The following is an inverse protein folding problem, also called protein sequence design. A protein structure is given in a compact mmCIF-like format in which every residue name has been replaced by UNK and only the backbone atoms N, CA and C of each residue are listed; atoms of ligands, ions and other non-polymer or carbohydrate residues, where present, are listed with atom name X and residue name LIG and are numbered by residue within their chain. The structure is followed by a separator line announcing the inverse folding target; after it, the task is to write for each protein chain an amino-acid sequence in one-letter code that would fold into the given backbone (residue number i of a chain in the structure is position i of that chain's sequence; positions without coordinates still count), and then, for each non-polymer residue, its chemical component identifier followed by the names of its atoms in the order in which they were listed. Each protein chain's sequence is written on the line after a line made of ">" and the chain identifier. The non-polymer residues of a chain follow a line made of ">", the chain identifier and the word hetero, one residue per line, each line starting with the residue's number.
data_IF_248987086989
#
_entry.id   IF_248987086989
#
_cell.length_a   1.000
_cell.length_b   1.000
_cell.length_c   1.000
_cell.angle_alpha   90.00
_cell.angle_beta   90.00
_cell.angle_gamma   90.00
#
_symmetry.space_group_name_H-M   'P 1'
#
loop_
_entity.id
_entity.type
_entity.pdbx_description
1 polymer ?
#
# COMPACT_ATOMS: atom_id res chain seq x y z
N UNK A 1 3.56 -32.17 -21.12
CA UNK A 1 4.98 -31.06 -21.06
C UNK A 1 4.50 -29.70 -22.80
N UNK A 2 4.26 -28.25 -22.70
CA UNK A 2 4.04 -27.71 -23.82
C UNK A 2 5.42 -27.17 -24.13
N UNK A 3 5.55 -27.79 -25.58
CA UNK A 3 6.91 -27.19 -25.96
C UNK A 3 7.31 -25.92 -26.02
N UNK A 4 8.47 -26.25 -25.95
CA UNK A 4 9.40 -24.77 -25.90
C UNK A 4 8.99 -23.32 -26.50
N UNK A 5 8.56 -23.55 -27.92
CA UNK A 5 8.53 -22.90 -28.80
C UNK A 5 6.95 -22.38 -29.83
N UNK A 6 6.11 -22.73 -28.51
CA UNK A 6 4.93 -22.15 -29.33
C UNK A 6 4.58 -20.81 -29.17
N UNK A 7 4.05 -20.11 -30.00
CA UNK A 7 3.94 -18.33 -30.72
C UNK A 7 2.95 -18.42 -29.48
N UNK A 8 3.12 -17.66 -28.06
CA UNK A 8 1.49 -17.20 -27.09
C UNK A 8 1.17 -15.81 -27.56
N UNK A 9 -0.09 -15.20 -27.61
CA UNK A 9 -0.45 -14.15 -28.02
C UNK A 9 -1.27 -13.97 -26.34
N UNK A 10 -0.62 -12.85 -25.80
CA UNK A 10 -0.78 -12.15 -24.52
C UNK A 10 -1.61 -10.81 -25.07
N UNK A 11 -3.10 -11.06 -24.38
CA UNK A 11 -3.71 -9.81 -24.40
C UNK A 11 -4.00 -8.66 -23.48
N UNK A 12 -3.89 -7.85 -23.26
CA UNK A 12 -4.35 -7.19 -22.09
C UNK A 12 -5.15 -6.03 -22.11
N UNK A 13 -6.67 -6.11 -21.40
CA UNK A 13 -7.89 -5.55 -21.78
C UNK A 13 -8.19 -4.90 -20.46
N UNK A 14 -9.24 -4.35 -20.33
CA UNK A 14 -9.87 -3.82 -19.43
C UNK A 14 -11.06 -4.70 -19.44
N UNK A 15 -11.68 -4.92 -17.64
CA UNK A 15 -12.71 -5.84 -17.76
C UNK A 15 -14.04 -5.58 -18.65
N UNK A 16 -13.90 -4.27 -19.16
CA UNK A 16 -14.95 -3.70 -19.69
C UNK A 16 -15.00 -4.04 -21.43
N UNK A 17 -13.71 -3.80 -21.57
CA UNK A 17 -13.10 -4.44 -23.17
C UNK A 17 -13.35 -5.69 -22.94
N UNK A 18 -12.81 -6.25 -22.02
CA UNK A 18 -13.03 -7.89 -22.43
C UNK A 18 -14.36 -8.65 -22.48
N UNK A 19 -15.39 -8.10 -21.62
CA UNK A 19 -16.80 -8.20 -21.89
C UNK A 19 -17.48 -7.97 -22.97
N UNK A 20 -17.24 -6.45 -23.21
CA UNK A 20 -17.85 -6.74 -25.12
C UNK A 20 -16.85 -7.26 -26.26
N UNK A 21 -15.93 -7.21 -26.04
CA UNK A 21 -15.03 -8.20 -26.81
C UNK A 21 -15.89 -9.52 -27.14
N UNK A 22 -16.14 -10.34 -25.65
CA UNK A 22 -16.98 -11.34 -25.47
C UNK A 22 -18.36 -11.29 -26.07
N UNK A 23 -19.09 -10.28 -25.87
CA UNK A 23 -20.57 -9.96 -26.68
C UNK A 23 -19.97 -10.12 -28.03
N UNK A 24 -19.07 -9.01 -28.97
CA UNK A 24 -19.06 -8.83 -30.24
C UNK A 24 -18.39 -9.97 -30.90
N UNK A 25 -17.45 -10.40 -30.21
CA UNK A 25 -16.46 -11.59 -30.80
C UNK A 25 -17.69 -12.50 -32.16
N UNK A 26 -18.17 -13.17 -31.52
CA UNK A 26 -19.58 -13.98 -31.88
C UNK A 26 -20.53 -13.75 -32.98
N UNK A 27 -20.96 -12.59 -32.68
CA UNK A 27 -22.02 -11.89 -32.57
C UNK A 27 -22.09 -10.88 -33.94
N UNK A 28 -20.67 -10.15 -34.50
CA UNK A 28 -20.48 -9.46 -35.05
C UNK A 28 -19.07 -9.80 -35.59
N UNK A 29 -17.91 -9.57 -35.26
CA UNK A 29 -16.68 -9.43 -36.15
C UNK A 29 -16.32 -11.13 -36.48
N UNK A 30 -17.33 -12.39 -35.92
CA UNK A 30 -17.33 -13.54 -37.01
C UNK A 30 -18.64 -13.86 -37.09
N UNK A 31 -19.28 -13.40 -38.00
CA UNK A 31 -20.54 -13.25 -38.25
C UNK A 31 -20.94 -14.76 -38.27
N UNK A 32 -21.47 -15.23 -37.52
CA UNK A 32 -22.52 -16.45 -37.33
C UNK A 32 -24.14 -15.90 -38.13
N UNK A 33 -24.33 -14.61 -37.88
CA UNK A 33 -25.41 -13.91 -38.73
C UNK A 33 -25.07 -12.83 -39.38
N UNK A 34 -26.21 -12.21 -40.13
CA UNK A 34 -25.66 -10.95 -40.91
C UNK A 34 -26.02 -9.89 -39.91
N UNK A 35 -25.06 -8.87 -39.78
CA UNK A 35 -24.98 -7.70 -38.88
C UNK A 35 -25.47 -6.39 -39.59
N UNK A 36 -27.08 -6.46 -38.88
CA UNK A 36 -27.67 -5.18 -39.43
C UNK A 36 -26.89 -3.94 -38.96
N UNK A 37 -27.17 -2.66 -39.85
CA UNK A 37 -26.93 -1.71 -39.18
C UNK A 37 -27.28 -1.06 -37.80
N UNK A 38 -28.43 -1.12 -37.59
CA UNK A 38 -28.92 -0.86 -35.57
C UNK A 38 -27.86 -1.92 -34.98
N UNK A 39 -27.44 -2.81 -35.31
CA UNK A 39 -26.84 -3.88 -34.37
C UNK A 39 -25.45 -2.75 -34.52
N UNK A 40 -24.63 -2.74 -35.30
CA UNK A 40 -23.38 -2.13 -35.34
C UNK A 40 -23.61 -0.49 -34.85
N UNK A 41 -24.88 0.02 -34.88
CA UNK A 41 -24.71 1.47 -34.14
C UNK A 41 -25.30 0.93 -32.71
N UNK A 42 -25.80 0.10 -32.40
CA UNK A 42 -25.88 -0.31 -30.54
C UNK A 42 -24.38 -0.82 -30.38
N UNK A 43 -23.81 -1.30 -31.25
CA UNK A 43 -22.29 -1.79 -30.50
C UNK A 43 -21.67 -0.88 -30.42
N UNK A 44 -21.27 0.48 -31.45
CA UNK A 44 -20.58 1.29 -31.56
C UNK A 44 -21.20 2.08 -30.09
N UNK A 45 -23.07 2.66 -29.97
CA UNK A 45 -22.99 3.24 -28.56
C UNK A 45 -22.60 2.57 -27.56
N UNK A 46 -22.40 1.28 -26.90
CA UNK A 46 -21.98 0.92 -25.97
C UNK A 46 -20.69 0.41 -25.87
N UNK A 47 -19.62 0.52 -26.88
CA UNK A 47 -18.45 1.17 -27.38
C UNK A 47 -17.86 2.46 -26.56
N UNK A 48 -18.88 3.34 -27.08
CA UNK A 48 -18.32 4.47 -26.60
C UNK A 48 -18.79 4.82 -24.94
N UNK A 49 -19.43 3.96 -24.24
CA UNK A 49 -19.86 4.35 -22.94
C UNK A 49 -18.92 3.31 -22.23
N UNK A 50 -18.27 2.72 -22.89
CA UNK A 50 -17.44 1.81 -21.96
C UNK A 50 -16.12 2.91 -21.97
N UNK A 51 -15.83 3.36 -22.97
CA UNK A 51 -14.41 3.96 -23.14
C UNK A 51 -15.02 5.74 -22.26
N UNK A 52 -15.96 6.01 -21.92
CA UNK A 52 -16.07 7.34 -21.22
C UNK A 52 -16.48 6.06 -19.38
N UNK A 53 -16.63 5.09 -19.64
CA UNK A 53 -16.78 4.64 -18.21
C UNK A 53 -15.05 4.51 -17.82
N UNK A 54 -14.62 3.75 -18.47
CA UNK A 54 -12.67 3.42 -18.24
C UNK A 54 -12.52 4.60 -17.82
N UNK A 55 -12.27 6.03 -18.73
CA UNK A 55 -12.23 6.89 -18.10
C UNK A 55 -12.12 7.50 -16.46
N UNK A 56 -13.92 7.55 -16.35
CA UNK A 56 -14.08 7.91 -15.22
C UNK A 56 -13.22 6.52 -13.99
N UNK A 57 -13.14 4.98 -14.58
CA UNK A 57 -12.55 4.52 -13.46
C UNK A 57 -11.34 4.90 -13.26
N UNK A 58 -10.29 5.59 -14.37
CA UNK A 58 -8.98 6.36 -14.66
C UNK A 58 -9.21 7.37 -13.66
N UNK A 59 -10.16 7.39 -13.25
CA UNK A 59 -9.76 9.54 -12.83
C UNK A 59 -10.33 9.29 -11.13
N UNK A 60 -11.27 8.13 -10.83
CA UNK A 60 -11.34 7.14 -9.17
C UNK A 60 -9.85 6.60 -9.14
N UNK A 61 -8.97 6.21 -9.80
CA UNK A 61 -7.88 6.04 -9.34
C UNK A 61 -6.73 6.40 -9.20
N UNK A 62 -6.79 7.47 -10.17
CA UNK A 62 -5.94 8.67 -9.72
C UNK A 62 -6.25 9.61 -8.44
N UNK A 63 -7.47 8.97 -8.27
CA UNK A 63 -8.13 10.03 -6.69
C UNK A 63 -7.59 9.56 -5.45
N UNK A 64 -7.61 7.89 -5.45
CA UNK A 64 -7.42 7.01 -4.98
C UNK A 64 -5.80 7.19 -4.68
N UNK A 65 -5.22 6.85 -5.66
CA UNK A 65 -3.88 7.11 -5.72
C UNK A 65 -2.97 8.77 -5.59
N UNK A 66 -3.45 9.32 -5.28
CA UNK A 66 -3.08 10.34 -5.24
C UNK A 66 -3.32 10.86 -3.31
N UNK A 67 -4.72 10.37 -3.00
CA UNK A 67 -4.78 10.21 -1.48
C UNK A 67 -3.81 9.42 -0.56
N UNK A 68 -3.24 8.02 -0.93
CA UNK A 68 -2.46 7.04 -0.75
C UNK A 68 -1.16 7.64 -0.64
N UNK A 69 -0.51 8.45 -1.61
CA UNK A 69 0.72 8.65 -2.29
C UNK A 69 1.73 9.25 -1.09
N UNK A 70 1.57 9.35 0.21
CA UNK A 70 1.96 10.14 1.18
C UNK A 70 2.55 8.83 2.01
N UNK A 71 1.52 8.43 2.16
CA UNK A 71 1.70 7.23 3.25
C UNK A 71 2.34 6.20 2.48
N UNK A 72 2.30 5.73 1.29
CA UNK A 72 3.17 4.62 0.34
C UNK A 72 4.74 5.14 0.51
N UNK A 73 4.73 6.60 0.16
CA UNK A 73 6.20 7.00 0.37
C UNK A 73 6.62 6.74 1.30
N UNK A 74 6.36 7.08 2.40
CA UNK A 74 6.48 6.94 3.70
C UNK A 74 6.69 5.38 4.05
N UNK A 75 5.92 4.32 3.89
CA UNK A 75 5.99 2.96 3.46
C UNK A 75 7.56 2.84 2.98
N UNK A 76 7.64 3.37 1.68
CA UNK A 76 9.01 3.08 1.06
C UNK A 76 10.17 3.53 2.09
N UNK A 77 10.31 4.40 2.32
CA UNK A 77 11.07 5.29 2.98
C UNK A 77 12.06 4.42 4.37
N UNK A 78 11.02 4.07 5.12
CA UNK A 78 11.01 3.22 6.35
C UNK A 78 11.07 2.18 5.67
N UNK A 79 10.81 1.43 4.92
CA UNK A 79 11.29 -0.28 4.41
C UNK A 79 12.63 0.01 4.07
N UNK A 80 13.62 1.34 2.83
CA UNK A 80 14.52 1.78 3.36
C UNK A 80 15.49 1.16 4.25
N UNK A 81 15.11 2.30 4.79
CA UNK A 81 15.57 2.47 6.26
C UNK A 81 16.37 1.50 7.22
N UNK A 82 14.65 0.57 7.14
CA UNK A 82 14.37 -0.41 8.12
C UNK A 82 15.27 -1.54 6.75
N UNK A 83 15.51 -1.80 5.86
CA UNK A 83 16.27 -2.74 5.32
C UNK A 83 17.86 -2.22 5.34
N UNK A 84 18.41 -0.77 5.36
CA UNK A 84 19.73 -0.63 5.33
C UNK A 84 20.26 -0.67 7.16
N UNK A 85 19.75 -0.46 8.14
CA UNK A 85 20.17 -0.46 9.40
C UNK A 85 19.73 -1.85 10.20
N UNK A 86 18.95 -2.59 9.46
CA UNK A 86 18.31 -4.09 10.37
C UNK A 86 19.10 -5.20 9.49
N UNK A 87 19.02 -4.79 8.06
CA UNK A 87 19.56 -5.63 7.15
C UNK A 87 19.23 -6.79 6.56
N UNK A 88 17.60 -6.94 7.19
CA UNK A 88 16.35 -7.60 6.61
C UNK A 88 15.20 -7.09 5.81
N UNK A 89 14.51 -7.43 5.00
CA UNK A 89 13.45 -7.07 4.42
C UNK A 89 12.25 -6.92 5.07
N UNK A 90 11.63 -5.82 5.30
CA UNK A 90 10.58 -5.84 6.64
C UNK A 90 9.04 -6.45 5.64
N UNK A 91 8.34 -6.57 6.52
CA UNK A 91 6.85 -7.14 5.89
C UNK A 91 6.13 -6.22 6.05
N UNK A 92 5.90 -5.27 4.48
CA UNK A 92 4.93 -4.78 4.51
C UNK A 92 3.65 -5.44 4.31
N UNK A 93 2.24 -4.86 4.61
CA UNK A 93 1.38 -5.10 5.71
C UNK A 93 0.29 -4.17 5.39
N UNK A 94 -0.87 -5.10 5.10
CA UNK A 94 -2.61 -3.40 5.66
C UNK A 94 -1.99 -2.70 6.74
N UNK A 95 -1.94 -3.22 8.04
CA UNK A 95 -1.46 -2.63 9.60
C UNK A 95 -0.26 -1.46 8.96
N UNK A 96 0.61 -1.42 8.30
CA UNK A 96 1.56 0.17 8.00
C UNK A 96 0.64 1.03 7.57
N UNK A 97 -0.14 0.95 6.48
CA UNK A 97 -0.82 2.24 6.49
C UNK A 97 -1.87 2.85 7.59
N UNK A 98 -2.94 1.31 8.64
CA UNK A 98 -3.38 1.80 9.64
C UNK A 98 -2.86 2.62 10.64
N UNK A 99 -1.45 1.86 10.80
CA UNK A 99 -0.62 2.50 11.67
C UNK A 99 0.20 3.96 11.47
N UNK A 100 0.29 4.42 10.11
CA UNK A 100 0.69 5.31 9.88
C UNK A 100 -0.35 6.48 9.96
N UNK A 101 -1.63 6.11 9.08
CA UNK A 101 -2.99 6.82 9.55
C UNK A 101 -2.84 7.55 10.97
N UNK A 102 -2.93 6.58 11.94
CA UNK A 102 -3.22 6.86 13.08
C UNK A 102 -2.03 7.41 13.95
N UNK A 103 -0.25 7.34 13.53
CA UNK A 103 0.48 7.64 14.41
C UNK A 103 1.37 9.34 14.09
N UNK A 104 0.99 8.90 12.51
CA UNK A 104 1.86 10.70 11.69
C UNK A 104 1.22 11.37 12.14
N UNK A 105 -0.28 12.15 12.23
CA UNK A 105 -0.40 12.94 12.34
C UNK A 105 -0.16 13.28 14.10
N UNK A 106 0.29 12.67 15.11
CA UNK A 106 0.77 12.76 16.29
C UNK A 106 2.53 13.45 16.05
N UNK A 107 3.01 12.91 14.86
CA UNK A 107 4.02 13.32 14.59
C UNK A 107 4.30 14.93 14.20
N UNK A 108 2.86 15.66 14.25
CA UNK A 108 2.98 17.35 13.88
C UNK A 108 3.54 17.22 12.41
N UNK A 109 3.73 18.16 12.13
CA UNK A 109 4.44 18.94 10.83
C UNK A 109 5.71 18.52 10.72
N UNK A 110 6.40 17.06 10.98
CA UNK A 110 7.60 16.76 10.75
C UNK A 110 7.56 15.80 9.46
N UNK A 111 8.42 16.12 8.63
CA UNK A 111 8.64 15.97 7.31
C UNK A 111 9.37 14.38 7.62
N UNK A 112 9.67 13.57 6.80
CA UNK A 112 9.85 11.98 6.32
C UNK A 112 11.34 12.07 6.59
N UNK A 113 12.01 13.07 6.65
CA UNK A 113 14.20 13.24 6.61
C UNK A 113 13.82 13.88 8.37
N UNK A 114 12.89 14.65 8.46
CA UNK A 114 13.13 14.88 10.13
C UNK A 114 13.43 13.32 10.94
N UNK A 115 12.03 12.70 10.63
CA UNK A 115 11.87 11.34 11.20
C UNK A 115 12.85 10.10 11.44
N UNK A 116 13.35 10.09 9.35
CA UNK A 116 14.91 9.84 9.70
C UNK A 116 15.95 10.17 10.67
N UNK A 117 16.09 11.03 10.89
CA UNK A 117 17.13 12.00 10.82
C UNK A 117 17.48 11.50 12.63
N UNK A 118 16.23 11.55 13.16
CA UNK A 118 16.31 11.52 14.79
C UNK A 118 16.28 9.90 14.93
N UNK A 119 15.88 8.92 13.80
CA UNK A 119 16.27 7.70 13.84
C UNK A 119 17.73 7.40 14.30
N UNK A 120 18.45 7.71 13.08
CA UNK A 120 20.24 8.36 12.83
C UNK A 120 20.50 8.57 14.22
N UNK A 121 19.70 9.59 15.42
CA UNK A 121 20.71 9.90 16.12
C UNK A 121 20.42 8.70 17.31
N UNK A 122 19.77 7.41 17.39
CA UNK A 122 19.29 6.64 18.19
C UNK A 122 19.67 5.04 17.54
N UNK A 123 20.91 5.11 17.11
CA UNK A 123 21.09 3.54 17.02
C UNK A 123 20.71 2.81 17.57
N UNK A 124 20.76 2.47 18.63
CA UNK A 124 20.38 1.60 19.62
C UNK A 124 18.81 0.34 19.36
N UNK A 125 18.07 1.93 18.60
CA UNK A 125 16.72 1.24 18.45
C UNK A 125 16.85 0.19 17.34
N UNK A 126 17.74 -0.18 16.29
CA UNK A 126 18.05 -1.02 15.32
C UNK A 126 18.23 -2.08 16.06
N UNK A 127 19.29 -2.31 16.82
CA UNK A 127 19.46 -3.39 17.75
C UNK A 127 18.62 -4.42 18.57
N UNK A 128 17.08 -3.18 19.09
CA UNK A 128 16.22 -3.59 19.87
C UNK A 128 15.57 -3.84 18.79
N UNK A 129 15.11 -3.33 18.04
CA UNK A 129 14.12 -3.90 16.61
C UNK A 129 14.75 -5.70 16.01
N UNK A 130 16.16 -6.00 16.10
CA UNK A 130 16.61 -6.71 15.79
C UNK A 130 16.23 -8.45 16.66
N UNK A 131 16.61 -7.92 17.62
CA UNK A 131 16.15 -8.39 19.15
C UNK A 131 14.74 -8.78 19.02
N UNK A 132 13.78 -9.34 18.62
CA UNK A 132 12.55 -8.83 18.44
C UNK A 132 12.23 -9.48 17.55
N UNK A 133 12.47 -9.45 16.31
CA UNK A 133 11.92 -10.06 14.92
C UNK A 133 11.39 -11.20 14.76
N UNK A 134 11.59 -12.14 16.08
CA UNK A 134 11.35 -13.83 16.03
C UNK A 134 10.18 -13.87 17.02
N UNK A 135 10.01 -13.32 17.89
CA UNK A 135 9.16 -13.22 18.82
C UNK A 135 7.90 -12.49 18.38
N UNK A 136 8.08 -11.43 17.67
CA UNK A 136 6.76 -10.24 17.56
C UNK A 136 6.62 -9.53 16.32
N UNK A 137 5.50 -10.17 15.48
CA UNK A 137 5.32 -9.83 13.98
C UNK A 137 5.34 -8.15 13.90
N UNK A 138 4.77 -7.08 14.73
CA UNK A 138 5.20 -5.94 14.65
C UNK A 138 6.36 -5.25 14.56
N UNK A 139 7.55 -5.68 15.10
CA UNK A 139 8.54 -5.60 15.08
C UNK A 139 9.59 -5.96 13.31
N UNK A 140 8.64 -6.80 12.24
CA UNK A 140 9.38 -6.87 11.31
C UNK A 140 8.14 -5.34 10.26
N UNK A 141 7.30 -5.08 10.58
CA UNK A 141 6.65 -3.98 10.11
C UNK A 141 8.09 -3.15 9.60
N UNK A 142 7.63 -1.89 8.69
CA UNK A 142 8.50 -0.69 8.25
C UNK A 142 8.04 0.00 9.25
N UNK A 143 6.60 -0.33 9.31
CA UNK A 143 5.76 1.43 10.24
C UNK A 143 6.55 1.10 12.15
N UNK A 144 6.70 0.12 12.04
CA UNK A 144 7.83 0.81 13.63
C UNK A 144 8.73 1.51 13.62
N UNK A 145 9.45 1.67 13.24
CA UNK A 145 10.41 2.73 13.09
C UNK A 145 9.27 4.12 13.36
N UNK A 146 8.00 4.55 12.84
CA UNK A 146 7.73 5.57 13.22
C UNK A 146 6.80 5.55 14.63
N UNK A 147 6.37 4.38 14.86
CA UNK A 147 6.19 4.27 16.15
C UNK A 147 6.98 4.77 17.48
N UNK A 148 8.41 3.96 17.68
CA UNK A 148 9.85 4.85 17.78
C UNK A 148 9.69 6.08 17.69
N UNK A 149 9.47 6.56 16.95
CA UNK A 149 9.77 8.10 16.36
C UNK A 149 8.66 8.48 17.47
N UNK A 150 7.30 8.80 17.04
CA UNK A 150 5.98 8.91 17.48
C UNK A 150 6.34 8.93 19.66
N UNK A 151 6.56 7.62 19.94
CA UNK A 151 6.80 7.45 21.30
C UNK A 151 8.09 8.01 22.00
N UNK A 152 9.35 8.01 21.35
CA UNK A 152 10.22 8.90 21.73
C UNK A 152 9.85 10.32 21.41
N UNK A 153 9.32 11.03 21.15
CA UNK A 153 9.52 12.65 20.66
C UNK A 153 7.75 12.89 21.55
N UNK A 154 7.19 11.93 21.83
CA UNK A 154 5.26 12.24 22.34
C UNK A 154 5.06 11.36 23.15
N UNK A 155 6.15 10.98 24.20
CA UNK A 155 5.10 9.75 24.97
C UNK A 155 3.74 9.98 25.54
N UNK A 156 3.63 11.25 25.61
CA UNK A 156 1.72 11.08 26.68
C UNK A 156 0.68 10.73 25.83
N UNK A 157 1.10 11.21 23.92
CA UNK A 157 -0.02 11.21 23.12
C UNK A 157 0.18 9.76 22.63
N UNK A 158 0.96 9.32 22.17
CA UNK A 158 1.09 7.55 21.49
C UNK A 158 0.29 6.37 22.11
N UNK A 159 -0.48 7.17 23.01
CA UNK A 159 -1.05 6.08 23.43
C UNK A 159 -2.64 6.06 23.25
N UNK A 160 -2.63 7.24 22.70
CA UNK A 160 -3.73 8.10 22.37
C UNK A 160 -4.74 7.66 21.14
N UNK A 161 -4.49 6.90 20.02
CA UNK A 161 -5.13 6.70 19.01
C UNK A 161 -5.85 4.99 19.30
N UNK A 162 -5.57 4.16 20.38
CA UNK A 162 -6.23 3.37 20.37
C UNK A 162 -5.81 2.06 19.66
N UNK A 163 -5.19 2.06 18.89
CA UNK A 163 -4.92 1.21 17.89
C UNK A 163 -4.27 -0.26 18.26
N UNK A 164 -3.06 -0.28 19.06
CA UNK A 164 -2.32 -1.38 19.60
C UNK A 164 -2.37 -1.11 21.29
N UNK A 165 -2.23 -2.35 21.69
CA UNK A 165 -2.80 -2.46 23.00
C UNK A 165 -1.61 -1.98 23.84
N UNK A 166 -1.70 -1.96 25.45
CA UNK A 166 -0.55 -1.59 26.38
C UNK A 166 0.78 -2.69 26.03
N UNK A 167 0.21 -3.92 25.70
CA UNK A 167 1.61 -5.16 25.70
C UNK A 167 2.17 -4.99 24.13
N UNK A 168 1.66 -4.28 22.91
CA UNK A 168 2.33 -4.27 22.16
C UNK A 168 3.09 -2.53 22.03
N UNK A 169 2.91 -2.00 22.99
CA UNK A 169 3.20 -0.35 22.98
C UNK A 169 4.54 -0.27 24.42
N UNK A 170 4.07 -1.63 25.51
CA UNK A 170 4.88 -1.24 26.28
C UNK A 170 6.59 -1.65 25.90
N UNK A 171 6.83 -2.58 24.70
CA UNK A 171 7.91 -2.68 24.68
C UNK A 171 8.96 -1.62 23.93
N UNK A 172 8.45 -1.16 23.31
CA UNK A 172 8.72 0.42 22.37
C UNK A 172 9.30 1.33 23.89
N UNK A 173 8.31 1.77 24.55
CA UNK A 173 8.46 2.59 25.91
C UNK A 173 9.69 1.87 26.19
N UNK A 174 9.47 0.94 26.74
CA UNK A 174 10.82 0.09 27.90
C UNK A 174 12.00 0.65 27.00
N UNK A 175 11.74 -0.16 25.46
CA UNK A 175 13.59 -0.07 25.03
C UNK A 175 14.16 2.09 24.63
N UNK A 176 12.62 2.77 24.92
CA UNK A 176 13.49 3.81 24.86
C UNK A 176 13.58 4.63 26.32
N UNK A 177 13.44 3.54 27.44
CA UNK A 177 13.82 3.58 28.93
C UNK A 177 12.26 4.90 29.33
N UNK A 178 11.20 4.82 28.69
CA UNK A 178 9.86 5.01 29.21
C UNK A 178 9.37 4.18 30.09
N UNK A 179 8.64 5.06 30.81
CA UNK A 179 7.30 4.11 30.96
C UNK A 179 6.09 4.49 30.59
N UNK A 180 4.82 3.31 30.14
CA UNK A 180 3.77 3.68 29.79
C UNK A 180 3.14 4.80 30.44
N UNK A 181 2.10 5.70 29.53
CA UNK A 181 1.65 6.84 30.50
C UNK A 181 0.55 6.12 31.03
N UNK A 182 -0.10 6.20 32.16
CA UNK A 182 -1.35 5.99 33.51
C UNK A 182 -2.21 6.95 32.58
#
# INVERSE_FOLDING_TARGET
>A
PMPLDIPCEIQVRTLLQHAFSEVTHDTIYKPSVKSTPDMMRAAAKAMALIEATDDYFRQVGNLIDASVKSVKALIDALSVYYRDKIGVDATVTTLDGELIDAYLPLAGERSIEDILLWLNTKDFITERIKGRLEDQTLFALPSILLLYFVVGNFPSIATSPGILTDEELGPIYSDLGLALPQ
#
